data_IF_822743474970
#
_entry.id   IF_822743474970
#
_cell.length_a   1.000
_cell.length_b   1.000
_cell.length_c   1.000
_cell.angle_alpha   90.00
_cell.angle_beta   90.00
_cell.angle_gamma   90.00
#
_symmetry.space_group_name_H-M   'P 1'
#
loop_
_entity.id
_entity.type
_entity.pdbx_description
1 polymer ?
#
# COMPACT_ATOMS: atom_id res chain seq x y z
N UNK A 1 18.56 -30.86 16.35
CA UNK A 1 17.56 -29.89 16.45
C UNK A 1 17.77 -28.87 15.91
N UNK A 2 18.26 -28.81 14.77
CA UNK A 2 18.45 -27.58 13.89
C UNK A 2 17.42 -27.54 12.55
N UNK A 3 17.10 -28.73 12.26
CA UNK A 3 16.34 -29.06 10.50
C UNK A 3 15.56 -28.75 10.80
N UNK A 4 14.10 -28.56 12.49
CA UNK A 4 12.87 -28.29 12.67
C UNK A 4 12.31 -26.50 12.34
N UNK A 5 13.35 -26.23 13.25
CA UNK A 5 13.45 -24.63 13.27
C UNK A 5 13.85 -23.44 11.87
N UNK A 6 14.43 -24.52 10.85
CA UNK A 6 14.70 -23.90 9.66
C UNK A 6 13.22 -24.16 8.41
N UNK A 7 12.49 -25.63 8.64
CA UNK A 7 11.45 -25.75 8.04
C UNK A 7 10.47 -24.92 8.56
N UNK A 8 10.04 -24.54 10.08
CA UNK A 8 8.93 -23.62 10.27
C UNK A 8 9.14 -22.06 10.16
N UNK A 9 10.33 -21.08 10.16
CA UNK A 9 10.63 -20.38 9.64
C UNK A 9 10.22 -19.92 7.98
N UNK A 10 10.94 -21.22 7.43
CA UNK A 10 10.70 -21.31 5.79
C UNK A 10 8.64 -21.11 5.53
N UNK A 11 8.27 -21.82 5.95
CA UNK A 11 6.64 -21.91 6.07
C UNK A 11 5.71 -20.87 6.87
N UNK A 12 6.41 -20.14 7.76
CA UNK A 12 6.08 -19.07 8.64
C UNK A 12 6.56 -17.81 7.46
N UNK A 13 7.41 -17.97 6.63
CA UNK A 13 7.86 -17.27 5.49
C UNK A 13 7.16 -17.28 4.55
N UNK A 14 6.82 -18.29 3.91
CA UNK A 14 6.16 -18.65 2.41
C UNK A 14 4.42 -18.18 3.46
N UNK A 15 3.84 -18.56 4.58
CA UNK A 15 2.51 -17.51 4.51
C UNK A 15 2.41 -16.58 5.03
N UNK A 16 3.26 -15.42 5.31
CA UNK A 16 3.27 -14.60 5.48
C UNK A 16 3.27 -13.56 4.14
N UNK A 17 3.46 -13.91 3.14
CA UNK A 17 3.52 -13.75 1.40
C UNK A 17 2.52 -14.18 0.83
N UNK A 18 1.48 -14.89 1.47
CA UNK A 18 -0.39 -14.87 1.03
C UNK A 18 -1.14 -13.91 1.63
N UNK A 19 -1.74 -13.60 0.07
CA UNK A 19 -2.69 -12.11 0.35
C UNK A 19 -3.79 -13.05 1.66
N UNK A 20 -3.78 -12.04 2.57
CA UNK A 20 -5.60 -12.33 3.45
C UNK A 20 -6.51 -11.11 3.03
N UNK A 21 -7.81 -11.80 3.33
CA UNK A 21 -8.92 -10.96 2.85
C UNK A 21 -9.53 -10.38 4.28
N UNK A 22 -9.86 -8.88 4.29
CA UNK A 22 -10.34 -8.40 5.20
C UNK A 22 -11.71 -8.15 4.93
N UNK A 23 -12.98 -9.11 5.40
CA UNK A 23 -14.32 -9.16 4.93
C UNK A 23 -15.01 -8.23 5.31
N UNK A 24 -15.10 -7.57 6.04
CA UNK A 24 -15.43 -5.76 6.59
C UNK A 24 -15.30 -4.73 5.02
N UNK A 25 -14.14 -4.99 4.42
CA UNK A 25 -14.30 -4.20 3.12
C UNK A 25 -13.84 -5.05 1.78
N UNK A 26 -14.59 -6.30 2.00
CA UNK A 26 -14.63 -7.27 0.34
C UNK A 26 -16.32 -7.16 0.29
N UNK A 27 -16.07 -6.64 -1.16
CA UNK A 27 -17.91 -6.71 -1.42
C UNK A 27 -18.63 -7.68 -1.55
N UNK A 28 -17.83 -9.13 -2.00
CA UNK A 28 -18.59 -10.11 -2.02
C UNK A 28 -18.87 -10.85 -0.17
N UNK A 29 -18.21 -10.21 1.14
CA UNK A 29 -19.03 -10.34 2.13
C UNK A 29 -19.94 -9.97 2.59
N UNK A 30 -19.89 -8.33 1.85
CA UNK A 30 -21.12 -7.55 1.92
C UNK A 30 -22.35 -7.45 0.97
N UNK A 31 -22.32 -7.47 0.07
CA UNK A 31 -23.58 -8.28 -1.30
C UNK A 31 -23.39 -9.10 -1.87
N UNK A 32 -24.87 -9.52 -2.62
CA UNK A 32 -25.07 -10.85 -2.80
C UNK A 32 -24.84 -10.44 -4.16
N UNK A 33 -25.02 -9.36 -4.96
CA UNK A 33 -24.73 -9.27 -6.41
C UNK A 33 -23.65 -8.20 -6.50
N UNK A 34 -22.46 -8.28 -5.85
CA UNK A 34 -20.72 -8.26 -6.11
C UNK A 34 -20.65 -8.50 -7.30
N UNK A 35 -19.79 -7.75 -8.43
CA UNK A 35 -19.47 -8.04 -9.11
C UNK A 35 -17.81 -7.41 -9.93
N UNK A 36 -17.20 -7.39 -8.72
CA UNK A 36 -15.90 -6.73 -8.49
C UNK A 36 -14.71 -8.18 -9.03
N UNK A 37 -13.81 -8.17 -9.97
CA UNK A 37 -13.28 -8.75 -10.38
C UNK A 37 -11.66 -8.53 -10.24
N UNK A 38 -11.24 -7.30 -9.45
CA UNK A 38 -10.19 -6.78 -9.92
C UNK A 38 -8.45 -7.41 -9.01
N UNK A 39 -9.14 -8.57 -8.26
CA UNK A 39 -8.34 -9.20 -7.64
C UNK A 39 -7.95 -10.27 -8.70
N UNK A 40 -9.09 -11.00 -9.11
CA UNK A 40 -9.04 -11.97 -10.09
C UNK A 40 -8.24 -11.49 -11.46
N UNK A 41 -8.22 -10.71 -11.67
CA UNK A 41 -7.65 -10.11 -13.17
C UNK A 41 -6.35 -9.59 -12.96
N UNK A 42 -6.17 -9.31 -11.67
CA UNK A 42 -4.72 -8.48 -11.67
C UNK A 42 -3.82 -9.77 -11.17
N UNK A 43 -4.13 -11.28 -10.82
CA UNK A 43 -3.74 -12.37 -10.50
C UNK A 43 -3.18 -13.30 -11.72
N UNK A 44 -1.67 -13.13 -12.30
CA UNK A 44 -0.81 -13.75 -13.27
C UNK A 44 -1.11 -15.13 -12.97
N UNK A 45 -1.10 -15.88 -11.52
CA UNK A 45 -1.36 -17.10 -11.15
C UNK A 45 -2.37 -18.10 -10.97
N UNK A 46 -3.41 -16.89 -11.47
CA UNK A 46 -5.06 -17.38 -11.41
C UNK A 46 -5.31 -17.78 -10.22
N UNK A 47 -4.62 -17.37 -9.21
CA UNK A 47 -4.86 -17.88 -7.95
C UNK A 47 -6.20 -17.40 -7.06
N UNK A 48 -7.15 -16.88 -7.57
CA UNK A 48 -8.10 -16.46 -6.89
C UNK A 48 -9.47 -17.10 -7.62
N UNK A 49 -10.54 -17.89 -6.64
CA UNK A 49 -11.14 -18.63 -6.60
C UNK A 49 -12.73 -17.90 -6.76
N UNK A 50 -13.66 -17.36 -7.83
CA UNK A 50 -14.63 -16.77 -7.69
C UNK A 50 -15.83 -17.53 -7.98
N UNK A 51 -16.61 -17.44 -7.21
CA UNK A 51 -17.97 -18.06 -7.40
C UNK A 51 -19.25 -17.44 -6.86
N UNK A 52 -20.47 -17.43 -7.65
CA UNK A 52 -21.19 -16.41 -7.29
C UNK A 52 -21.52 -15.80 -5.90
N UNK A 53 -21.23 -16.25 -5.08
CA UNK A 53 -21.25 -15.79 -3.41
C UNK A 53 -20.34 -15.79 -2.64
N UNK A 54 -19.05 -16.02 -2.89
CA UNK A 54 -17.92 -15.84 -2.53
C UNK A 54 -16.76 -15.98 -3.41
N UNK A 55 -15.30 -15.02 -2.60
CA UNK A 55 -13.82 -15.02 -3.21
C UNK A 55 -12.96 -16.16 -2.41
N UNK A 56 -12.43 -17.32 -2.93
CA UNK A 56 -11.77 -17.71 -2.33
C UNK A 56 -9.89 -17.66 -3.13
N UNK A 57 -9.54 -18.25 -2.19
CA UNK A 57 -7.80 -18.11 -2.50
C UNK A 57 -7.40 -19.97 -2.80
N UNK A 58 -6.39 -19.98 -3.74
CA UNK A 58 -5.77 -21.70 -4.34
C UNK A 58 -4.55 -20.85 -4.01
N UNK A 59 -4.26 -20.98 -2.76
CA UNK A 59 -2.77 -21.21 -1.86
C UNK A 59 -1.27 -21.80 -2.65
N UNK A 60 -1.80 -23.07 -3.15
CA UNK A 60 -0.81 -23.67 -4.03
C UNK A 60 -0.59 -23.08 -5.22
N UNK A 61 -1.75 -22.21 -6.02
CA UNK A 61 -1.23 -21.54 -7.30
C UNK A 61 -0.88 -20.16 -6.95
N UNK A 62 -0.91 -19.84 -5.78
CA UNK A 62 -0.68 -18.37 -5.17
C UNK A 62 1.32 -18.16 -5.04
N UNK A 63 1.73 -17.22 -5.82
CA UNK A 63 2.92 -17.06 -5.65
C UNK A 63 3.43 -16.24 -4.71
N UNK A 64 2.27 -15.24 -3.83
CA UNK A 64 2.78 -14.26 -3.12
C UNK A 64 3.36 -12.90 -4.06
N UNK A 65 2.70 -12.30 -5.07
CA UNK A 65 3.37 -11.27 -5.87
C UNK A 65 2.78 -10.34 -5.71
N UNK A 66 1.73 -10.40 -4.85
CA UNK A 66 0.82 -8.77 -3.85
C UNK A 66 0.41 -8.15 -5.47
N UNK A 67 0.14 -8.07 -6.47
CA UNK A 67 -0.85 -7.62 -7.49
C UNK A 67 -2.03 -7.25 -7.34
N UNK A 68 -2.40 -8.33 -6.76
CA UNK A 68 -4.26 -8.18 -6.42
C UNK A 68 -4.17 -7.00 -5.04
N UNK A 69 -3.68 -6.71 -3.82
CA UNK A 69 -3.25 -6.31 -2.94
C UNK A 69 -3.41 -4.64 -3.29
N UNK A 70 -2.60 -4.48 -4.31
CA UNK A 70 -2.45 -2.86 -5.08
C UNK A 70 -3.20 -2.45 -5.96
N UNK A 71 -4.39 -3.89 -6.59
CA UNK A 71 -5.43 -3.58 -7.55
C UNK A 71 -6.50 -3.67 -6.59
N UNK A 72 -6.74 -4.24 -5.22
CA UNK A 72 -7.89 -4.33 -4.60
C UNK A 72 -8.72 -3.04 -4.24
N UNK A 73 -9.86 -2.31 -5.10
CA UNK A 73 -9.58 -0.76 -4.58
C UNK A 73 -10.41 -0.64 -2.87
N UNK A 74 -11.19 -1.29 -2.69
CA UNK A 74 -11.81 -1.28 -1.32
C UNK A 74 -10.68 -1.38 -0.44
N UNK A 75 -9.56 -2.03 -0.70
CA UNK A 75 -8.41 -2.06 0.05
C UNK A 75 -8.85 -3.60 0.99
N UNK A 76 -9.72 -4.56 0.46
CA UNK A 76 -9.85 -5.36 1.55
C UNK A 76 -8.99 -6.73 1.24
N UNK A 77 -8.02 -6.40 0.68
CA UNK A 77 -6.47 -7.32 0.10
C UNK A 77 -5.76 -6.92 1.38
N UNK A 78 -4.94 -7.68 1.65
CA UNK A 78 -3.57 -7.27 2.93
C UNK A 78 -2.49 -8.44 2.60
N UNK A 79 -1.08 -8.30 2.69
CA UNK A 79 -0.20 -8.90 2.99
C UNK A 79 0.56 -8.37 3.80
N UNK A 80 2.03 -9.06 3.74
CA UNK A 80 3.13 -8.69 4.89
C UNK A 80 4.12 -8.28 3.57
N UNK A 81 4.93 -7.13 3.57
CA UNK A 81 5.49 -6.36 2.62
C UNK A 81 6.94 -6.27 3.30
N UNK A 82 7.90 -7.39 2.85
CA UNK A 82 9.16 -7.30 3.23
C UNK A 82 9.40 -6.07 2.74
N UNK A 83 10.66 -4.98 3.79
CA UNK A 83 10.70 -3.62 3.25
C UNK A 83 12.09 -3.83 4.18
N UNK A 84 13.58 -2.87 3.59
CA UNK A 84 14.43 -2.68 4.26
C UNK A 84 14.88 -0.90 3.93
N UNK A 85 14.74 -0.36 5.58
CA UNK A 85 15.67 1.10 5.20
C UNK A 85 16.66 1.08 5.53
N UNK A 86 17.62 2.00 4.56
CA UNK A 86 19.23 2.27 4.87
C UNK A 86 18.63 3.93 5.03
N UNK A 87 20.00 4.69 5.81
CA UNK A 87 20.30 5.99 5.50
C UNK A 87 21.11 6.63 4.70
N UNK A 88 20.64 7.73 3.70
CA UNK A 88 21.89 8.44 3.04
C UNK A 88 21.80 9.73 3.03
N UNK A 89 22.55 10.72 3.48
CA UNK A 89 22.97 11.75 3.77
C UNK A 89 21.95 12.61 5.18
N UNK A 90 21.66 11.33 5.90
CA UNK A 90 20.77 11.25 7.19
C UNK A 90 18.94 11.39 6.82
N UNK A 91 18.62 10.95 5.50
CA UNK A 91 16.98 10.66 5.09
C UNK A 91 17.17 9.43 4.61
N UNK A 92 16.05 8.90 5.43
CA UNK A 92 15.61 7.13 5.11
C UNK A 92 15.62 7.09 3.76
N UNK A 93 16.23 6.02 3.32
CA UNK A 93 16.11 5.21 2.00
C UNK A 93 15.27 4.12 2.12
N UNK A 94 14.06 3.72 1.30
CA UNK A 94 13.81 2.35 1.45
C UNK A 94 14.62 1.49 0.05
N UNK A 95 14.79 0.26 0.15
CA UNK A 95 15.13 -0.36 -0.66
C UNK A 95 13.70 -1.75 -0.98
N UNK A 96 13.59 -1.98 -1.91
CA UNK A 96 12.65 -2.80 -2.25
C UNK A 96 13.79 -3.58 -3.66
N UNK A 97 13.11 -5.08 -3.85
CA UNK A 97 13.75 -5.85 -4.92
C UNK A 97 12.62 -6.82 -5.63
N UNK A 98 12.46 -6.93 -6.76
CA UNK A 98 11.93 -8.09 -7.06
C UNK A 98 12.43 -9.37 -7.78
N UNK A 99 11.67 -10.35 -7.56
CA UNK A 99 11.89 -11.79 -7.69
C UNK A 99 13.26 -12.06 -8.82
N UNK A 100 12.73 -11.06 -10.25
CA UNK A 100 12.83 -10.80 -11.48
C UNK A 100 14.64 -9.88 -11.57
N UNK A 101 15.06 -9.35 -10.04
CA UNK A 101 16.30 -8.49 -10.12
C UNK A 101 17.14 -9.52 -10.36
N UNK A 102 17.56 -11.03 -10.56
CA UNK A 102 18.74 -11.66 -10.52
C UNK A 102 19.62 -10.93 -9.31
N UNK A 103 18.98 -10.94 -8.39
CA UNK A 103 19.52 -11.27 -6.92
C UNK A 103 19.19 -12.45 -6.05
N UNK A 104 20.47 -12.50 -4.74
CA UNK A 104 19.95 -14.02 -3.98
C UNK A 104 18.49 -13.96 -3.57
N UNK A 105 18.00 -15.25 -4.07
CA UNK A 105 16.68 -15.15 -2.80
C UNK A 105 17.23 -14.61 -1.50
N UNK A 106 16.37 -13.79 -0.73
CA UNK A 106 16.49 -13.36 0.97
C UNK A 106 15.08 -13.14 1.05
N UNK A 107 15.02 -12.87 2.68
CA UNK A 107 13.51 -12.81 3.34
C UNK A 107 13.26 -11.54 2.78
N UNK A 108 14.39 -10.31 2.22
CA UNK A 108 13.76 -8.79 1.75
C UNK A 108 13.67 -8.62 0.70
N UNK A 109 13.29 -9.68 -0.02
CA UNK A 109 13.33 -9.35 -1.89
C UNK A 109 11.73 -10.09 -1.72
N UNK A 110 11.12 -8.98 -2.41
CA UNK A 110 9.70 -9.39 -2.64
C UNK A 110 9.50 -10.20 -4.18
N UNK A 111 8.26 -10.92 -4.41
CA UNK A 111 7.79 -11.49 -5.42
C UNK A 111 7.46 -10.16 -6.76
N UNK A 112 7.19 -9.13 -6.41
CA UNK A 112 6.83 -8.13 -7.19
C UNK A 112 6.93 -7.04 -6.97
N UNK A 113 7.67 -5.88 -7.27
CA UNK A 113 7.67 -4.65 -6.34
C UNK A 113 6.70 -3.92 -7.15
N UNK A 114 6.00 -4.14 -8.24
CA UNK A 114 4.57 -3.58 -8.00
C UNK A 114 3.64 -3.68 -7.57
N UNK A 115 3.68 -4.81 -6.84
CA UNK A 115 2.52 -4.92 -5.56
C UNK A 115 2.85 -3.49 -4.10
N UNK A 116 3.74 -2.82 -4.82
CA UNK A 116 3.48 -1.47 -3.79
C UNK A 116 2.71 -0.36 -4.70
N UNK A 117 1.48 -0.62 -4.20
CA UNK A 117 0.06 0.16 -4.53
C UNK A 117 -0.05 1.74 -3.35
N UNK A 118 -0.54 2.42 -4.05
CA UNK A 118 -0.92 4.03 -3.70
C UNK A 118 -1.41 4.06 -2.50
N UNK A 119 -1.36 3.24 -1.29
CA UNK A 119 -1.87 2.98 0.08
C UNK A 119 -0.67 2.88 0.75
N UNK A 120 0.54 2.35 -0.22
CA UNK A 120 1.74 1.66 0.62
C UNK A 120 2.89 2.57 0.22
N UNK A 121 2.62 3.38 -0.36
CA UNK A 121 3.57 4.81 -1.12
C UNK A 121 3.17 6.16 0.01
N UNK A 122 1.96 6.10 -0.03
CA UNK A 122 1.34 7.05 1.20
C UNK A 122 1.46 6.82 2.26
N UNK A 123 1.44 5.47 2.96
CA UNK A 123 1.95 5.52 4.01
C UNK A 123 3.25 5.89 4.46
N UNK A 124 4.75 5.67 3.48
CA UNK A 124 5.47 5.44 2.98
C UNK A 124 6.00 6.79 3.10
N UNK A 125 5.55 7.52 2.57
CA UNK A 125 5.49 9.25 2.49
C UNK A 125 5.32 10.23 3.96
N UNK A 126 4.17 9.35 4.63
CA UNK A 126 3.61 10.09 5.81
C UNK A 126 4.48 9.07 7.16
N UNK A 127 5.58 8.43 6.65
CA UNK A 127 6.68 8.26 7.60
C UNK A 127 7.68 9.18 7.48
N UNK A 128 7.67 9.87 6.50
CA UNK A 128 9.16 10.62 5.94
C UNK A 128 9.78 10.01 4.61
N UNK A 129 9.88 8.86 4.77
CA UNK A 129 10.14 8.41 3.61
C UNK A 129 9.92 8.87 2.17
N UNK A 130 10.74 8.89 1.70
CA UNK A 130 10.24 10.21 0.18
C UNK A 130 11.07 9.29 -1.25
N UNK A 131 12.37 8.46 -0.71
CA UNK A 131 13.12 7.80 -1.71
C UNK A 131 12.97 6.29 -1.75
N UNK A 132 12.99 5.77 -2.43
CA UNK A 132 12.96 4.02 -2.96
C UNK A 132 14.29 4.01 -4.09
N UNK A 133 14.61 2.87 -3.64
CA UNK A 133 15.79 2.22 -4.66
C UNK A 133 15.54 1.11 -4.57
N UNK A 134 14.90 0.55 -6.10
CA UNK A 134 14.49 -0.26 -6.82
C UNK A 134 15.28 -1.13 -7.32
N UNK A 135 15.66 -2.42 -7.25
CA UNK A 135 16.13 -3.66 -7.73
C UNK A 135 14.93 -4.12 -8.55
N UNK A 136 15.27 -4.27 -9.83
CA UNK A 136 14.29 -4.55 -10.82
C UNK A 136 14.74 -5.66 -12.13
N UNK A 137 13.99 -6.62 -12.33
CA UNK A 137 14.79 -7.28 -13.79
C UNK A 137 13.62 -6.47 -14.68
N UNK A 138 13.35 -7.18 -16.43
CA UNK A 138 13.39 -6.63 -17.27
C UNK A 138 10.82 -7.14 -17.18
N UNK A 139 10.49 -5.97 -17.42
CA UNK A 139 8.98 -5.88 -16.84
C UNK A 139 8.24 -6.80 -18.25
N UNK A 140 8.89 -5.90 -19.38
CA UNK A 140 8.35 -6.32 -20.53
C UNK A 140 7.94 -7.63 -21.30
N UNK A 141 8.92 -8.81 -20.49
CA UNK A 141 8.64 -10.26 -20.39
C UNK A 141 8.57 -10.98 -19.13
N UNK A 142 7.91 -10.05 -17.76
CA UNK A 142 8.14 -10.76 -16.61
C UNK A 142 6.54 -11.27 -16.66
N UNK A 143 6.87 -12.54 -16.16
CA UNK A 143 5.24 -13.42 -15.86
C UNK A 143 4.44 -13.20 -14.67
N UNK A 144 4.88 -12.28 -14.45
CA UNK A 144 4.66 -11.66 -13.59
C UNK A 144 3.27 -10.11 -13.89
N UNK A 145 3.75 -9.44 -14.57
CA UNK A 145 3.09 -8.37 -15.68
C UNK A 145 2.03 -9.17 -15.91
N UNK A 146 0.55 -8.81 -16.04
CA UNK A 146 -0.67 -8.80 -16.69
C UNK A 146 -1.36 -7.66 -17.28
N UNK A 147 -2.18 -7.35 -18.28
CA UNK A 147 -2.83 -6.02 -19.03
C UNK A 147 -3.53 -5.22 -17.57
N UNK A 148 -3.65 -6.03 -16.65
CA UNK A 148 -4.25 -4.46 -15.42
C UNK A 148 -2.81 -4.30 -14.57
N UNK A 149 -2.08 -4.87 -14.58
CA UNK A 149 -0.77 -4.52 -13.84
C UNK A 149 -0.80 -3.06 -14.26
N UNK A 150 -0.65 -1.87 -12.82
CA UNK A 150 0.01 -0.77 -12.89
C UNK A 150 1.27 -0.61 -12.42
N UNK A 151 1.89 -0.03 -13.16
CA UNK A 151 3.58 0.07 -12.93
C UNK A 151 3.83 0.86 -12.37
N UNK A 152 4.95 0.96 -11.11
CA UNK A 152 5.07 1.58 -9.81
C UNK A 152 5.42 2.79 -10.08
N UNK A 153 5.86 3.29 -11.36
CA UNK A 153 6.83 4.56 -12.06
C UNK A 153 5.40 5.24 -11.88
N UNK A 154 4.20 4.65 -12.72
CA UNK A 154 2.88 5.63 -12.87
C UNK A 154 2.20 5.75 -11.83
N UNK A 155 2.14 4.92 -10.69
CA UNK A 155 1.48 5.40 -9.73
C UNK A 155 2.31 6.14 -8.48
N UNK A 156 3.60 6.38 -8.82
CA UNK A 156 4.82 7.49 -8.19
C UNK A 156 4.12 8.99 -9.36
N UNK A 157 4.11 8.91 -10.13
CA UNK A 157 3.75 9.45 -11.10
C UNK A 157 2.11 10.48 -10.83
N UNK A 158 0.93 9.62 -10.63
CA UNK A 158 -0.15 10.13 -10.25
C UNK A 158 -0.10 10.50 -8.63
N UNK A 159 0.69 9.76 -7.50
CA UNK A 159 0.68 10.43 -6.36
C UNK A 159 2.13 11.92 -6.36
N UNK A 160 2.87 12.15 -7.02
CA UNK A 160 3.44 13.13 -7.27
C UNK A 160 2.84 14.44 -7.54
N UNK A 161 2.00 14.11 -8.40
CA UNK A 161 0.91 14.72 -8.92
C UNK A 161 -0.17 15.68 -7.85
N UNK A 162 -0.78 14.82 -7.35
CA UNK A 162 -1.11 15.05 -5.78
C UNK A 162 -0.70 15.67 -4.49
N UNK A 163 0.66 15.44 -4.60
CA UNK A 163 1.78 15.77 -3.60
C UNK A 163 2.15 17.53 -3.68
N UNK A 164 2.02 17.41 -5.06
CA UNK A 164 2.92 18.91 -5.81
C UNK A 164 1.96 20.12 -5.59
N UNK A 165 0.29 19.62 -5.98
CA UNK A 165 -0.98 20.28 -5.27
C UNK A 165 -1.10 20.50 -4.23
N UNK A 166 -0.22 19.93 -2.88
CA UNK A 166 -0.24 20.01 -2.01
C UNK A 166 1.28 20.68 -1.42
N UNK A 167 2.01 21.46 -2.06
CA UNK A 167 3.49 21.43 -1.52
C UNK A 167 3.94 20.50 -0.53
N UNK A 168 3.73 19.44 -1.32
CA UNK A 168 4.74 17.81 -0.30
C UNK A 168 5.97 17.69 -1.39
N UNK A 169 6.63 17.15 -0.22
CA UNK A 169 7.75 16.64 -1.56
C UNK A 169 7.57 15.43 -2.03
N UNK A 170 8.23 15.40 -3.36
CA UNK A 170 7.74 14.02 -4.23
C UNK A 170 8.33 13.14 -3.89
N UNK A 171 7.81 11.95 -3.80
CA UNK A 171 8.16 10.44 -3.79
C UNK A 171 9.38 10.21 -5.34
N UNK A 172 10.62 9.78 -4.85
CA UNK A 172 11.48 9.30 -5.99
C UNK A 172 11.57 7.81 -6.27
N UNK A 173 11.87 7.74 -7.56
CA UNK A 173 12.02 6.34 -7.83
C UNK A 173 13.59 6.17 -8.42
N UNK A 174 14.42 5.49 -7.16
CA UNK A 174 16.17 5.17 -7.84
C UNK A 174 16.46 4.42 -8.48
N UNK A 175 16.40 4.62 -9.49
CA UNK A 175 16.54 3.66 -10.59
C UNK A 175 18.25 3.49 -10.57
N UNK A 176 19.37 2.42 -9.91
CA UNK A 176 20.41 2.06 -10.31
C UNK A 176 20.68 0.70 -10.93
N UNK A 177 22.02 0.26 -10.73
CA UNK A 177 21.99 -0.74 -11.18
C UNK A 177 21.67 -1.91 -10.05
N UNK A 178 21.35 -3.01 -10.28
CA UNK A 178 21.60 -4.11 -8.97
C UNK A 178 22.90 -4.35 -8.49
N UNK A 179 23.83 -3.84 -9.00
CA UNK A 179 24.83 -4.13 -7.76
C UNK A 179 25.48 -2.91 -7.05
N UNK A 180 24.38 -1.72 -7.34
CA UNK A 180 24.58 -0.22 -6.73
C UNK A 180 23.57 -0.93 -5.71
N UNK A 181 22.41 -1.71 -5.97
CA UNK A 181 21.55 -2.02 -4.74
C UNK A 181 21.87 -2.69 -4.14
N UNK A 182 22.81 -3.97 -4.29
CA UNK A 182 23.86 -4.73 -3.57
C UNK A 182 24.17 -4.34 -2.49
N UNK A 183 25.26 -3.45 -2.90
CA UNK A 183 26.17 -2.77 -2.11
C UNK A 183 26.05 -1.81 -1.07
N UNK A 184 24.48 -0.96 -1.11
CA UNK A 184 23.68 -0.30 -0.66
C UNK A 184 22.59 -1.02 0.59
N UNK A 185 22.13 -2.31 -0.06
CA UNK A 185 21.87 -2.97 1.00
C UNK A 185 22.93 -4.15 1.94
N UNK A 186 23.93 -4.38 1.06
CA UNK A 186 24.98 -5.03 2.41
C UNK A 186 25.97 -3.81 2.99
N UNK A 187 25.44 -2.44 2.81
CA UNK A 187 26.29 -1.88 4.41
C UNK A 187 25.27 -1.80 5.27
N UNK A 188 26.05 -2.23 6.72
CA UNK A 188 25.72 -2.46 7.84
C UNK A 188 25.39 -0.99 8.51
N UNK A 189 24.67 0.12 8.02
CA UNK A 189 24.24 0.48 8.84
C UNK A 189 23.07 0.46 9.77
N UNK A 190 23.42 0.11 10.25
CA UNK A 190 23.09 -0.09 11.83
C UNK A 190 21.87 0.69 12.13
N UNK A 191 20.52 0.27 12.08
CA UNK A 191 19.17 0.40 12.91
C UNK A 191 19.10 -1.03 13.53
N UNK A 192 20.60 -1.57 14.15
CA UNK A 192 20.13 -2.76 15.32
C UNK A 192 19.57 -1.97 15.80
N UNK A 193 18.77 -2.97 16.70
CA UNK A 193 18.00 -3.10 17.58
C UNK A 193 19.10 -2.83 19.14
N UNK A 194 18.38 -1.37 19.16
CA UNK A 194 18.86 -0.24 20.25
C UNK A 194 19.97 0.87 19.98
N UNK A 195 18.97 2.17 20.52
CA UNK A 195 19.53 3.57 20.30
C UNK A 195 21.33 3.79 19.80
N UNK A 196 21.60 4.50 18.80
CA UNK A 196 22.71 5.15 19.05
C UNK A 196 22.40 6.45 19.48
N UNK A 197 22.62 6.15 20.49
CA UNK A 197 22.94 7.26 21.76
C UNK A 197 24.46 7.28 22.67
N UNK A 198 25.29 8.16 21.52
CA UNK A 198 26.43 8.49 22.97
C UNK A 198 26.23 9.09 23.79
N UNK A 199 27.11 8.31 25.12
CA UNK A 199 26.92 8.38 26.43
C UNK A 199 26.47 9.61 27.21
N UNK A 200 26.97 11.02 26.24
CA UNK A 200 26.73 12.43 26.83
C UNK A 200 25.06 12.66 26.31
N UNK A 201 24.24 12.51 25.42
CA UNK A 201 23.61 12.36 24.97
C UNK A 201 22.26 12.22 25.79
N UNK A 202 22.42 11.27 26.55
CA UNK A 202 21.72 10.28 27.43
C UNK A 202 20.98 11.59 28.72
N UNK A 203 21.82 12.51 29.08
CA UNK A 203 21.76 13.03 30.19
C UNK A 203 21.69 14.53 30.23
N UNK A 204 21.36 15.11 29.22
CA UNK A 204 20.73 16.37 28.67
C UNK A 204 19.22 16.01 28.77
N UNK A 205 18.12 16.88 28.99
CA UNK A 205 16.84 16.96 28.67
C UNK A 205 15.74 16.50 27.74
N UNK A 206 17.09 16.35 26.70
CA UNK A 206 16.53 16.86 25.05
C UNK A 206 16.35 14.97 24.31
N UNK A 207 17.33 14.36 25.23
CA UNK A 207 17.53 12.72 24.96
C UNK A 207 15.75 11.95 24.90
N UNK A 208 15.09 12.61 25.05
CA UNK A 208 13.77 12.15 25.35
C UNK A 208 12.68 12.75 23.72
N UNK A 209 13.30 13.80 23.25
CA UNK A 209 12.48 14.09 21.95
C UNK A 209 13.53 13.28 20.81
N UNK A 210 14.79 13.38 21.42
CA UNK A 210 15.34 12.46 20.25
C UNK A 210 15.21 10.50 20.38
N UNK A 211 15.23 10.19 21.51
CA UNK A 211 14.38 8.77 22.06
C UNK A 211 13.72 8.65 21.27
N UNK A 212 12.36 9.48 20.98
CA UNK A 212 10.93 9.40 20.23
C UNK A 212 11.49 9.57 18.24
N UNK A 213 12.44 9.68 18.22
CA UNK A 213 12.96 10.19 16.68
C UNK A 213 13.61 8.78 16.46
N UNK A 214 14.48 8.61 17.40
CA UNK A 214 14.83 7.09 17.15
C UNK A 214 14.80 5.52 17.53
N UNK A 215 13.77 5.60 18.68
CA UNK A 215 13.04 4.34 18.85
C UNK A 215 11.59 4.60 18.13
N UNK A 216 11.32 4.13 16.95
CA UNK A 216 10.34 3.38 16.92
C UNK A 216 10.80 2.40 15.62
N UNK A 217 10.99 1.57 15.30
CA UNK A 217 10.89 0.44 13.97
C UNK A 217 9.52 0.92 13.37
N UNK A 218 8.82 2.10 12.89
CA UNK A 218 7.23 2.08 11.93
C UNK A 218 7.71 1.20 11.42
N UNK A 219 7.89 0.12 11.21
CA UNK A 219 7.06 -1.21 10.22
C UNK A 219 5.48 -0.69 9.70
N UNK A 220 5.59 0.78 8.82
CA UNK A 220 4.41 1.53 8.22
C UNK A 220 4.05 0.26 7.54
N UNK A 221 4.23 -0.85 6.85
CA UNK A 221 3.58 -1.18 5.40
C UNK A 221 2.81 -2.37 6.29
N UNK A 222 3.54 -2.87 7.42
CA UNK A 222 2.75 -3.81 8.23
C UNK A 222 1.82 -3.84 9.46
N UNK A 223 1.78 -2.46 9.52
CA UNK A 223 0.40 -2.01 10.89
C UNK A 223 -1.00 -2.40 9.96
N UNK A 224 -2.01 -2.53 11.18
CA UNK A 224 -3.43 -2.96 11.49
C UNK A 224 -3.89 -2.23 10.40
N UNK A 225 -3.89 -0.28 11.32
CA UNK A 225 -4.37 0.86 11.01
C UNK A 225 -3.57 1.10 9.67
N UNK A 226 -3.02 1.07 9.21
CA UNK A 226 -2.14 1.30 7.68
C UNK A 226 -3.12 0.80 6.59
N UNK A 227 -3.55 -0.77 6.76
CA UNK A 227 -4.14 -1.77 5.56
C UNK A 227 -5.50 -0.79 5.33
N UNK A 228 -6.02 -0.40 6.29
CA UNK A 228 -7.66 -0.12 5.81
C UNK A 228 -7.89 1.71 5.57
N UNK A 229 -7.10 2.38 6.05
CA UNK A 229 -7.26 3.82 5.60
C UNK A 229 -7.25 4.28 4.33
N UNK A 230 -8.24 4.68 3.91
CA UNK A 230 -8.15 5.26 2.43
C UNK A 230 -7.35 5.83 2.01
N UNK A 231 -6.39 5.78 0.83
CA UNK A 231 -5.11 6.75 0.78
C UNK A 231 -5.65 8.17 0.91
N UNK A 232 -6.67 8.64 0.24
CA UNK A 232 -6.87 10.09 0.06
C UNK A 232 -6.55 10.60 1.73
N UNK A 233 -7.27 10.04 2.94
CA UNK A 233 -7.06 10.40 4.13
C UNK A 233 -5.61 10.51 4.74
N UNK A 234 -4.76 9.81 3.63
CA UNK A 234 -3.47 9.78 4.43
C UNK A 234 -2.75 11.37 4.13
N UNK A 235 -3.46 12.66 2.56
CA UNK A 235 -2.96 13.43 2.56
C UNK A 235 -3.38 14.72 3.33
N UNK A 236 -2.87 15.66 3.89
CA UNK A 236 -3.32 16.43 4.23
C UNK A 236 -4.19 17.13 3.22
N UNK A 237 -5.12 18.20 3.91
CA UNK A 237 -5.81 19.02 3.21
C UNK A 237 -4.85 20.28 2.18
N UNK A 238 -5.53 20.41 1.30
CA UNK A 238 -5.12 20.81 0.23
C UNK A 238 -5.14 22.30 0.25
N UNK A 239 -4.55 23.20 0.44
CA UNK A 239 -3.88 24.62 0.67
C UNK A 239 -5.21 25.44 -0.01
N UNK A 240 -5.48 25.25 -0.84
CA UNK A 240 -6.10 25.90 -1.85
C UNK A 240 -7.92 25.18 -1.53
N UNK A 241 -9.35 26.63 -1.61
CA UNK A 241 -10.37 26.00 -1.84
C UNK A 241 -10.78 26.07 -3.38
N UNK A 242 -9.90 25.85 -4.02
CA UNK A 242 -10.18 25.35 -5.49
C UNK A 242 -9.38 24.89 -6.58
N UNK A 243 -9.65 23.63 -6.59
CA UNK A 243 -8.38 22.78 -7.33
C UNK A 243 -8.39 21.36 -6.36
N UNK A 244 -9.56 20.52 -5.44
CA UNK A 244 -9.26 19.58 -4.94
C UNK A 244 -9.02 18.62 -5.76
N UNK A 245 -7.85 18.14 -6.17
CA UNK A 245 -7.64 16.46 -6.67
C UNK A 245 -7.50 15.45 -5.72
N UNK A 246 -8.14 14.33 -5.34
CA UNK A 246 -8.11 13.60 -4.45
C UNK A 246 -7.30 12.02 -5.38
N UNK A 247 -7.25 11.04 -4.65
CA UNK A 247 -6.88 10.23 -5.74
C UNK A 247 -7.82 9.23 -6.58
N UNK A 248 -8.99 9.26 -5.90
CA UNK A 248 -10.61 9.00 -6.49
C UNK A 248 -11.69 9.74 -6.15
N UNK A 249 -12.28 10.21 -6.62
CA UNK A 249 -13.91 10.59 -6.63
C UNK A 249 -15.00 9.16 -7.13
N UNK A 250 -16.13 9.49 -5.97
CA UNK A 250 -16.90 8.44 -6.71
C UNK A 250 -17.46 9.40 -7.74
N UNK A 251 -18.61 8.99 -8.90
CA UNK A 251 -18.73 9.59 -9.97
C UNK A 251 -20.26 9.26 -9.83
N UNK A 252 -21.35 10.09 -10.16
CA UNK A 252 -22.60 9.73 -9.77
C UNK A 252 -22.98 10.86 -11.62
N UNK A 253 -23.78 10.72 -11.69
CA UNK A 253 -25.14 11.39 -12.83
C UNK A 253 -26.09 11.47 -11.57
N UNK A 254 -26.25 12.97 -11.72
CA UNK A 254 -28.02 13.47 -10.83
C UNK A 254 -28.52 13.20 -11.38
N UNK A 255 -28.90 13.08 -12.67
CA UNK A 255 -30.15 12.93 -13.68
C UNK A 255 -30.77 11.59 -12.97
N UNK A 256 -30.12 10.41 -13.08
CA UNK A 256 -30.33 9.45 -12.23
C UNK A 256 -30.57 8.63 -11.23
N UNK A 257 -30.29 10.08 -9.84
CA UNK A 257 -30.42 9.64 -8.57
C UNK A 257 -31.62 9.77 -8.46
N UNK A 258 -32.53 8.53 -7.84
CA UNK A 258 -33.80 8.78 -7.28
C UNK A 258 -33.86 8.75 -6.04
N UNK A 259 -32.85 9.00 -5.50
CA UNK A 259 -33.15 9.25 -3.89
C UNK A 259 -32.74 7.72 -2.90
N UNK A 260 -32.34 6.64 -3.72
CA UNK A 260 -32.46 5.71 -2.86
C UNK A 260 -31.65 4.99 -1.48
N UNK A 261 -30.67 6.18 -1.48
CA UNK A 261 -29.68 6.09 -0.27
C UNK A 261 -28.73 4.59 -0.66
N UNK A 262 -29.01 4.30 -1.43
CA UNK A 262 -28.15 2.87 -2.04
C UNK A 262 -26.26 3.45 -1.50
N UNK A 263 -26.17 3.87 -2.29
CA UNK A 263 -24.53 4.97 -2.59
C UNK A 263 -24.01 4.94 -1.05
N UNK A 264 -24.85 6.01 0.03
CA UNK A 264 -24.48 5.76 1.22
C UNK A 264 -24.39 4.65 1.80
N UNK A 265 -25.30 3.42 1.59
CA UNK A 265 -25.60 2.55 2.65
C UNK A 265 -24.52 1.65 2.20
N UNK A 266 -24.11 1.75 0.95
CA UNK A 266 -22.89 0.71 0.22
C UNK A 266 -21.49 0.81 0.48
N UNK A 267 -21.23 2.47 0.80
CA UNK A 267 -19.69 2.75 0.84
C UNK A 267 -19.29 2.45 2.35
N UNK A 268 -17.84 1.44 2.03
CA UNK A 268 -17.24 0.93 3.22
C UNK A 268 -16.62 2.05 3.80
N UNK A 269 -16.49 2.98 3.20
CA UNK A 269 -15.20 4.05 4.03
C UNK A 269 -16.10 5.54 4.26
N UNK A 270 -17.23 5.15 4.65
CA UNK A 270 -18.18 6.19 4.70
C UNK A 270 -18.21 7.71 3.76
N UNK A 271 -17.44 7.42 2.58
CA UNK A 271 -17.01 8.72 1.33
C UNK A 271 -18.51 9.50 1.44
N UNK A 272 -19.66 9.18 1.34
CA UNK A 272 -20.83 9.28 1.10
C UNK A 272 -21.26 9.42 2.24
N UNK A 273 -22.49 10.87 2.46
CA UNK A 273 -22.85 11.09 3.88
C UNK A 273 -24.49 11.28 3.56
N UNK A 274 -25.64 11.58 4.12
CA UNK A 274 -26.62 12.43 3.93
C UNK A 274 -26.63 13.42 4.57
N UNK A 275 -26.72 14.82 4.15
CA UNK A 275 -26.55 16.12 5.39
C UNK A 275 -28.01 16.85 5.39
N UNK A 276 -28.57 16.63 6.30
CA UNK A 276 -30.10 17.68 6.29
C UNK A 276 -29.99 19.13 6.90
N UNK A 277 -29.77 19.85 6.15
CA UNK A 277 -29.56 20.84 6.17
C UNK A 277 -30.54 22.00 5.96
N UNK A 278 -31.85 22.83 7.05
CA UNK A 278 -32.21 24.15 6.28
C UNK A 278 -33.59 23.30 5.68
N UNK A 279 -34.05 21.76 6.21
CA UNK A 279 -34.99 21.01 5.42
C UNK A 279 -34.37 20.71 3.97
N UNK A 280 -33.86 20.57 3.27
CA UNK A 280 -33.06 20.02 2.79
C UNK A 280 -32.19 19.33 2.64
N UNK A 281 -32.78 17.88 2.11
CA UNK A 281 -31.55 16.63 2.19
C UNK A 281 -30.22 16.41 1.10
N UNK A 282 -29.02 16.47 1.18
CA UNK A 282 -28.28 16.72 0.32
C UNK A 282 -27.29 15.59 0.53
N UNK A 283 -27.01 14.54 -0.50
CA UNK A 283 -25.94 14.08 -0.26
C UNK A 283 -24.51 14.40 -0.28
N UNK A 284 -23.81 14.30 0.78
CA UNK A 284 -22.08 15.09 1.06
C UNK A 284 -21.39 14.14 0.63
N UNK A 285 -20.11 14.43 0.15
CA UNK A 285 -19.12 13.34 -0.73
C UNK A 285 -18.28 13.79 -0.26
N UNK A 286 -17.24 13.01 0.80
CA UNK A 286 -15.91 13.27 1.08
C UNK A 286 -14.76 12.66 0.42
N UNK A 287 -14.20 12.86 -0.50
CA UNK A 287 -13.58 12.65 -2.11
C UNK A 287 -12.34 11.96 -0.71
N UNK A 288 -11.66 12.64 -0.08
CA UNK A 288 -10.74 11.79 0.77
C UNK A 288 -10.89 10.53 0.97
N UNK A 289 -12.45 9.88 1.39
CA UNK A 289 -12.21 9.01 2.11
C UNK A 289 -12.47 7.65 0.80
N UNK A 290 -12.75 8.53 -0.72
CA UNK A 290 -13.21 7.70 -1.60
C UNK A 290 -11.71 7.04 -2.17
N UNK A 291 -11.98 5.34 -2.22
CA UNK A 291 -11.54 4.38 -2.69
C UNK A 291 -11.40 3.83 -3.83
N UNK A 292 -11.88 4.71 -4.71
CA UNK A 292 -12.14 3.64 -6.32
C UNK A 292 -12.84 2.85 -6.34
N UNK A 293 -13.91 2.31 -5.41
CA UNK A 293 -14.28 0.78 -5.22
C UNK A 293 -15.63 0.38 -6.52
N UNK A 294 -15.56 1.83 -6.83
CA UNK A 294 -17.06 1.37 -7.42
C UNK A 294 -18.16 1.19 -6.92
N UNK A 295 -18.26 0.78 -5.74
CA UNK A 295 -19.83 0.26 -5.79
C UNK A 295 -20.70 1.19 -5.54
N UNK A 296 -20.60 2.25 -5.72
CA UNK A 296 -21.36 3.39 -5.08
C UNK A 296 -22.04 3.81 -6.55
N UNK A 297 -21.24 2.99 -7.68
CA UNK A 297 -21.34 3.69 -8.90
C UNK A 297 -22.53 3.59 -9.62
#
# INVERSE_FOLDING_TARGET
MTTAATNLAETIGQELRLPDIDPDYCVYAVYDQASCQDCVDACPGKAWILTDESLGLDTDSCNGCGLCVSNCPSGALHMHFPWTIRHFGGKPLALFACGQAGLPDSKDVMSCVHALGTRQLMVMHTAGITDLLIAQGDCSSCPMICDRSILLQERIEHLNRLLSERHLAPMKLLSYSNAVWRKIYAQEEIISRGTLLKRRDFLGGSASRKLKQQMVILDPLNRSKCQTVPPGALLPDAISENGRSWPWAPRFESRNCNGCDACIRLCPTDALQLSNSDGKAAYLIEEKYCTGCNICA
#
